data_IF_126853095222
#
_entry.id   IF_126853095222
#
_cell.length_a   1.000
_cell.length_b   1.000
_cell.length_c   1.000
_cell.angle_alpha   90.00
_cell.angle_beta   90.00
_cell.angle_gamma   90.00
#
_symmetry.space_group_name_H-M   'P 1'
#
loop_
_entity.id
_entity.type
_entity.pdbx_description
1 polymer ?
#
# COMPACT_ATOMS: atom_id res chain seq x y z
N UNK A 1 -2.65 -4.52 24.27
CA UNK A 1 -2.75 -5.48 23.05
C UNK A 1 -4.29 -6.23 22.34
N UNK A 2 -4.94 -6.26 21.36
CA UNK A 2 -6.14 -6.91 21.30
C UNK A 2 -6.24 -8.13 21.44
N UNK A 3 -7.41 -8.89 21.65
CA UNK A 3 -7.57 -9.94 21.43
C UNK A 3 -8.78 -11.00 20.58
N UNK A 4 -8.40 -11.60 19.81
CA UNK A 4 -9.86 -12.15 19.10
C UNK A 4 -9.39 -13.86 19.12
N UNK A 5 -10.70 -14.03 18.23
CA UNK A 5 -10.66 -15.41 17.50
C UNK A 5 -10.51 -15.61 15.94
N UNK A 6 -9.36 -15.84 15.50
CA UNK A 6 -9.71 -15.77 14.27
C UNK A 6 -10.01 -16.77 13.65
N UNK A 7 -10.79 -17.02 12.55
CA UNK A 7 -12.38 -17.69 12.15
C UNK A 7 -12.17 -17.73 10.46
N UNK A 8 -12.00 -18.05 9.61
CA UNK A 8 -12.86 -18.39 8.03
C UNK A 8 -13.47 -19.70 7.72
N UNK A 9 -14.74 -19.90 7.22
CA UNK A 9 -15.61 -21.21 6.77
C UNK A 9 -14.98 -21.62 5.49
N UNK A 10 -14.78 -20.47 4.66
CA UNK A 10 -14.20 -21.42 3.46
C UNK A 10 -12.34 -21.59 3.04
N UNK A 11 -11.47 -20.23 4.21
CA UNK A 11 -10.39 -20.29 4.32
C UNK A 11 -10.30 -19.13 3.86
N UNK A 12 -9.13 -18.22 3.70
CA UNK A 12 -9.19 -16.88 3.30
C UNK A 12 -7.43 -17.01 3.46
N UNK A 13 -6.77 -15.84 2.29
CA UNK A 13 -5.73 -14.85 2.38
C UNK A 13 -5.47 -14.10 2.67
N UNK A 14 -4.44 -13.68 4.36
CA UNK A 14 -4.23 -12.47 4.06
C UNK A 14 -2.50 -12.04 4.03
N UNK A 15 -2.73 -11.03 3.99
CA UNK A 15 -1.48 -9.73 4.03
C UNK A 15 -1.48 -9.41 5.78
N UNK A 16 -0.68 -10.10 6.14
CA UNK A 16 -0.45 -9.96 7.82
C UNK A 16 0.91 -9.40 8.48
N UNK A 17 0.74 -8.06 8.88
CA UNK A 17 2.17 -7.35 9.74
C UNK A 17 1.76 -7.09 10.96
N UNK A 18 2.64 -8.34 11.94
CA UNK A 18 2.59 -8.15 13.29
C UNK A 18 3.98 -7.42 14.00
N UNK A 19 3.68 -7.00 14.84
CA UNK A 19 4.72 -6.30 15.65
C UNK A 19 5.04 -5.07 14.92
N UNK A 20 5.01 -4.26 14.32
CA UNK A 20 4.75 -3.37 13.27
C UNK A 20 4.56 -1.34 13.86
N UNK A 21 3.96 -1.80 15.23
CA UNK A 21 3.65 -0.20 15.52
C UNK A 21 4.56 -0.68 16.90
N UNK A 22 5.17 1.04 16.52
CA UNK A 22 5.93 1.78 18.15
C UNK A 22 5.10 2.42 19.37
N UNK A 23 3.95 2.47 19.11
CA UNK A 23 3.02 3.13 20.18
C UNK A 23 2.08 2.53 20.55
N UNK A 24 2.19 2.93 21.89
CA UNK A 24 1.41 2.07 23.31
C UNK A 24 -0.46 2.35 23.33
N UNK A 25 -0.87 3.26 22.33
CA UNK A 25 -2.25 3.31 21.97
C UNK A 25 -2.87 2.78 20.38
N UNK A 26 -3.15 1.83 20.00
CA UNK A 26 -3.42 1.89 18.51
C UNK A 26 -5.15 1.80 18.83
N UNK A 27 -5.40 2.49 17.93
CA UNK A 27 -6.81 2.47 17.80
C UNK A 27 -7.38 1.25 16.86
N UNK A 28 -8.46 0.22 17.11
CA UNK A 28 -8.34 -1.13 16.14
C UNK A 28 -9.68 -0.67 14.82
N UNK A 29 -8.64 -0.32 13.69
CA UNK A 29 -9.59 0.67 12.87
C UNK A 29 -9.87 -0.91 11.40
N UNK A 30 -10.94 -0.83 11.13
CA UNK A 30 -11.48 -1.46 10.28
C UNK A 30 -12.46 -1.29 8.81
N UNK A 31 -11.72 -1.32 7.85
CA UNK A 31 -12.57 -0.52 6.62
C UNK A 31 -13.02 -1.81 5.89
N UNK A 32 -14.39 -1.45 5.23
CA UNK A 32 -15.04 -2.50 3.88
C UNK A 32 -13.85 -1.52 2.96
N UNK A 33 -13.24 -2.17 2.13
CA UNK A 33 -12.58 -1.66 1.21
C UNK A 33 -13.28 -0.98 -0.56
N UNK A 34 -14.64 -2.32 -0.31
CA UNK A 34 -15.28 -2.72 -1.37
C UNK A 34 -16.38 -1.71 -1.49
N UNK A 35 -16.92 -0.64 0.08
CA UNK A 35 -17.66 -0.16 0.10
C UNK A 35 -17.21 1.30 0.01
N UNK A 36 -16.01 1.28 -0.06
CA UNK A 36 -14.97 3.26 0.55
C UNK A 36 -15.32 3.64 -0.41
N UNK A 37 -15.03 5.77 -0.21
CA UNK A 37 -14.68 6.15 -1.45
C UNK A 37 -13.79 6.46 -2.08
N UNK A 38 -12.88 6.53 -3.22
CA UNK A 38 -11.70 6.45 -3.59
C UNK A 38 -11.63 8.00 -3.53
N UNK A 39 -10.39 8.46 -3.33
CA UNK A 39 -9.64 9.71 -4.16
C UNK A 39 -8.81 9.69 -5.34
N UNK A 40 -9.19 10.95 -6.04
CA UNK A 40 -8.33 11.38 -7.21
C UNK A 40 -6.90 11.20 -6.44
N UNK A 41 -6.15 10.37 -7.09
CA UNK A 41 -4.50 10.70 -6.58
C UNK A 41 -3.78 12.32 -7.31
N UNK A 42 -2.51 12.26 -7.25
CA UNK A 42 -2.09 13.69 -7.65
C UNK A 42 -1.25 13.27 -8.76
N UNK A 43 -1.24 12.09 -9.51
CA UNK A 43 -1.25 11.83 -11.17
C UNK A 43 -2.50 11.52 -11.86
N UNK A 44 -2.43 11.90 -12.88
CA UNK A 44 -3.73 11.38 -13.68
C UNK A 44 -3.90 9.97 -14.20
N UNK A 45 -5.30 9.37 -14.12
CA UNK A 45 -5.09 8.38 -13.58
C UNK A 45 -4.59 7.45 -12.55
N UNK A 46 -4.47 7.97 -11.53
CA UNK A 46 -4.55 7.50 -10.53
C UNK A 46 -5.21 7.80 -8.92
N UNK A 47 -5.79 6.38 -8.29
CA UNK A 47 -6.93 6.85 -7.39
C UNK A 47 -5.83 6.02 -6.12
N UNK A 48 -6.60 6.87 -4.78
CA UNK A 48 -5.92 5.88 -3.12
C UNK A 48 -7.13 6.34 -2.50
N UNK A 49 -7.39 5.35 -1.51
CA UNK A 49 -8.41 4.70 -0.47
C UNK A 49 -7.00 5.00 0.65
N UNK A 50 -6.89 6.22 1.49
CA UNK A 50 -5.98 6.31 2.67
C UNK A 50 -6.84 4.92 3.47
N UNK A 51 -5.87 4.07 4.30
CA UNK A 51 -6.92 3.32 5.29
C UNK A 51 -6.11 3.43 6.71
N UNK A 52 -4.73 4.08 6.42
CA UNK A 52 -4.43 4.35 8.18
C UNK A 52 -3.34 5.84 7.54
N UNK A 53 -3.28 6.69 8.52
CA UNK A 53 -2.37 7.54 8.86
C UNK A 53 -1.62 7.97 10.22
N UNK A 54 -0.73 7.75 10.87
CA UNK A 54 -0.24 8.34 11.69
C UNK A 54 1.03 9.62 11.89
N UNK A 55 0.63 10.59 12.54
CA UNK A 55 1.82 12.10 12.39
C UNK A 55 2.72 11.17 13.70
N UNK A 56 2.92 10.86 14.89
CA UNK A 56 3.50 10.95 15.97
C UNK A 56 4.43 9.57 15.48
N UNK A 57 4.11 9.00 14.86
CA UNK A 57 4.67 7.25 14.36
C UNK A 57 4.75 7.23 12.87
N UNK A 58 5.39 8.71 12.11
CA UNK A 58 5.12 8.23 10.38
C UNK A 58 4.63 7.30 9.78
N UNK A 59 3.83 6.99 9.37
CA UNK A 59 3.27 5.74 8.65
C UNK A 59 1.83 5.88 8.11
N UNK A 60 1.82 5.80 6.83
CA UNK A 60 0.65 5.81 6.17
C UNK A 60 0.46 4.30 4.99
N UNK A 61 -0.78 4.08 5.05
CA UNK A 61 -1.19 3.04 4.81
C UNK A 61 -2.60 2.92 3.91
N UNK A 62 -2.60 2.98 2.38
CA UNK A 62 -3.52 3.34 1.58
C UNK A 62 -3.49 1.64 0.71
N UNK A 63 -4.82 1.83 0.01
CA UNK A 63 -4.89 1.06 -1.31
C UNK A 63 -4.31 2.51 -2.60
N UNK A 64 -3.28 2.10 -3.21
CA UNK A 64 -2.94 2.89 -4.59
C UNK A 64 -3.88 2.15 -6.23
N UNK A 65 -4.43 2.97 -7.07
CA UNK A 65 -5.00 2.01 -8.20
C UNK A 65 -4.06 3.58 -9.32
N UNK A 66 -3.79 2.41 -10.32
CA UNK A 66 -3.29 2.72 -11.62
C UNK A 66 -4.21 2.20 -12.35
N UNK A 67 -4.60 3.42 -13.43
CA UNK A 67 -5.70 3.13 -14.82
C UNK A 67 -4.64 2.14 -15.73
N UNK A 68 -4.95 1.68 -16.62
CA UNK A 68 -4.02 1.26 -17.75
C UNK A 68 -3.40 2.57 -18.52
N UNK A 69 -2.19 1.77 -18.73
CA UNK A 69 -1.20 2.75 -19.36
C UNK A 69 -0.88 4.07 -18.15
N UNK A 70 -1.15 4.23 -17.08
CA UNK A 70 -0.65 4.60 -16.28
C UNK A 70 0.67 5.21 -15.88
N UNK A 71 1.29 6.83 -15.95
CA UNK A 71 2.71 6.72 -15.59
C UNK A 71 2.66 7.44 -14.41
N UNK A 72 3.25 7.39 -13.40
CA UNK A 72 4.00 8.18 -12.00
C UNK A 72 5.51 8.29 -12.42
N UNK A 73 5.12 9.90 -12.39
CA UNK A 73 6.49 10.14 -12.54
C UNK A 73 7.66 9.93 -11.24
N UNK A 74 9.06 10.25 -12.08
CA UNK A 74 10.11 9.86 -10.41
C UNK A 74 9.95 10.33 -9.41
N UNK A 75 10.12 9.96 -8.08
CA UNK A 75 9.31 10.53 -6.76
C UNK A 75 10.53 10.05 -5.78
N UNK A 76 10.77 10.34 -4.26
CA UNK A 76 11.16 10.04 -3.59
C UNK A 76 10.35 9.96 -2.40
N UNK A 77 10.99 8.54 -1.96
CA UNK A 77 10.68 7.57 -0.53
C UNK A 77 11.46 7.96 0.70
N UNK A 78 11.39 9.14 1.29
CA UNK A 78 12.03 9.76 2.38
C UNK A 78 11.80 9.21 3.93
N UNK A 79 10.62 8.36 3.65
CA UNK A 79 10.85 7.05 4.90
C UNK A 79 10.74 5.53 4.35
N UNK A 80 11.02 5.69 3.24
CA UNK A 80 10.72 4.74 2.58
C UNK A 80 9.36 3.88 2.04
N UNK A 81 9.38 2.93 1.45
CA UNK A 81 7.51 2.44 1.03
C UNK A 81 8.50 0.80 1.06
N UNK A 82 6.45 0.11 1.48
CA UNK A 82 6.31 -1.40 0.96
C UNK A 82 5.08 -1.54 0.40
N UNK A 83 5.21 -2.47 -1.00
CA UNK A 83 4.23 -2.74 -2.01
C UNK A 83 3.59 -3.79 -2.16
N UNK A 84 2.24 -3.81 -2.10
CA UNK A 84 2.03 -5.62 -2.56
C UNK A 84 1.30 -5.31 -3.51
N UNK A 85 1.09 -6.01 -4.48
CA UNK A 85 0.14 -5.93 -5.91
C UNK A 85 -0.83 -7.39 -5.42
N UNK A 86 -2.26 -6.50 -5.54
CA UNK A 86 -3.26 -7.02 -5.44
C UNK A 86 -4.11 -7.58 -6.58
N UNK A 87 -4.03 -6.87 -7.38
CA UNK A 87 -4.42 -6.82 -8.86
C UNK A 87 -3.61 -6.20 -9.72
N UNK A 88 -3.35 -6.83 -11.17
CA UNK A 88 -2.81 -6.42 -12.37
C UNK A 88 -0.65 -6.33 -12.17
N UNK A 89 -0.50 -5.09 -12.57
CA UNK A 89 1.15 -5.15 -12.34
C UNK A 89 1.65 -3.81 -12.56
N UNK A 90 2.71 -3.55 -12.09
CA UNK A 90 3.48 -2.53 -11.87
C UNK A 90 4.84 -2.73 -12.85
N UNK A 91 5.19 -2.09 -13.08
CA UNK A 91 6.61 -1.47 -13.34
C UNK A 91 7.59 -0.13 -13.19
N UNK A 92 8.66 -0.25 -12.71
CA UNK A 92 9.84 0.77 -12.45
C UNK A 92 11.49 0.55 -12.84
N UNK A 93 12.12 1.16 -12.76
CA UNK A 93 13.32 0.70 -13.14
C UNK A 93 14.36 -0.23 -13.11
N UNK A 94 13.56 -1.11 -12.15
CA UNK A 94 14.34 -2.50 -11.68
C UNK A 94 13.65 -3.66 -12.43
N UNK A 95 12.28 -3.35 -12.48
CA UNK A 95 11.80 -4.56 -13.72
C UNK A 95 9.69 -4.18 -13.62
N UNK A 96 9.37 -5.55 -14.07
CA UNK A 96 8.20 -5.84 -13.93
C UNK A 96 7.60 -6.68 -12.26
N UNK A 97 6.35 -6.20 -11.79
CA UNK A 97 5.92 -6.83 -10.85
C UNK A 97 4.17 -7.07 -10.63
N UNK A 98 3.96 -8.08 -11.04
CA UNK A 98 2.77 -8.69 -10.96
C UNK A 98 1.90 -8.81 -10.08
N UNK A 99 0.96 -9.12 -10.13
CA UNK A 99 -0.02 -9.68 -8.72
C UNK A 99 0.69 -10.95 -7.92
N UNK A 100 0.48 -10.43 -6.85
CA UNK A 100 1.02 -11.16 -5.30
C UNK A 100 2.99 -10.69 -4.96
N UNK A 101 3.31 -9.86 -6.35
CA UNK A 101 5.06 -9.58 -5.67
C UNK A 101 4.75 -8.28 -4.35
N UNK A 102 5.91 -8.67 -3.84
CA UNK A 102 5.78 -7.73 -2.91
C UNK A 102 7.46 -6.72 -2.88
N UNK A 103 7.17 -5.70 -2.69
CA UNK A 103 8.36 -4.75 -3.01
C UNK A 103 8.72 -4.08 -1.91
N UNK A 104 10.25 -4.00 -1.43
CA UNK A 104 10.54 -2.71 -0.05
C UNK A 104 11.46 -1.80 -0.88
N UNK A 105 11.80 -0.77 -0.86
CA UNK A 105 11.98 0.27 -0.82
C UNK A 105 12.63 1.18 0.02
N UNK A 106 13.65 0.84 0.17
CA UNK A 106 14.78 1.38 1.60
C UNK A 106 14.46 2.94 1.74
N UNK A 107 14.76 3.60 3.22
CA UNK A 107 14.64 5.08 3.28
C UNK A 107 15.49 5.73 2.70
N UNK A 108 14.85 6.41 1.74
CA UNK A 108 15.72 7.64 0.72
C UNK A 108 15.97 6.92 -0.55
N UNK A 109 15.20 5.82 -1.08
CA UNK A 109 15.21 5.84 -2.51
C UNK A 109 14.10 6.55 -3.37
N UNK A 110 14.42 6.24 -4.70
CA UNK A 110 13.55 7.04 -5.65
C UNK A 110 13.06 6.06 -6.82
N UNK A 111 11.69 6.29 -7.24
CA UNK A 111 11.77 5.48 -8.45
C UNK A 111 10.35 5.59 -9.23
N UNK A 112 10.46 5.81 -10.72
CA UNK A 112 8.65 6.11 -11.49
C UNK A 112 8.27 4.79 -11.68
N UNK A 113 7.16 4.63 -11.61
CA UNK A 113 6.06 4.02 -12.17
C UNK A 113 5.56 3.79 -13.39
N UNK A 114 4.86 2.71 -13.62
CA UNK A 114 4.36 2.19 -14.60
C UNK A 114 2.87 1.44 -14.34
N UNK A 115 1.58 1.28 -14.92
CA UNK A 115 1.14 0.27 -14.92
C UNK A 115 0.44 -0.02 -16.56
N UNK A 116 0.85 -0.80 -17.70
CA UNK A 116 0.29 -1.16 -18.73
C UNK A 116 -0.87 -1.94 -19.01
N UNK A 117 -1.06 -3.08 -17.73
CA UNK A 117 -2.40 -3.03 -17.55
C UNK A 117 -3.33 -2.54 -16.52
N UNK A 118 -2.91 -1.69 -15.84
CA UNK A 118 -3.73 -1.22 -14.43
C UNK A 118 -3.12 -2.19 -13.24
N UNK A 119 -3.05 -1.15 -12.04
CA UNK A 119 -3.38 -2.16 -10.79
C UNK A 119 -3.79 -1.38 -9.66
N UNK A 120 -3.90 -2.60 -8.82
CA UNK A 120 -4.47 -2.11 -7.30
C UNK A 120 -3.27 -2.75 -6.08
N UNK A 121 -2.77 -1.45 -5.56
CA UNK A 121 -1.86 -2.24 -4.78
C UNK A 121 -2.18 -1.98 -3.06
N UNK A 122 -1.87 -2.61 -1.90
CA UNK A 122 -1.51 -2.05 -1.03
C UNK A 122 -0.12 -1.72 -0.93
N UNK A 123 -0.35 -0.18 -0.54
CA UNK A 123 1.32 0.87 -0.02
C UNK A 123 1.03 1.05 1.33
N UNK A 124 2.65 0.85 1.65
CA UNK A 124 3.01 1.57 2.95
C UNK A 124 4.12 2.10 2.76
N UNK A 125 3.92 3.93 3.31
CA UNK A 125 4.88 4.73 3.49
C UNK A 125 5.33 5.05 4.71
N UNK A 126 6.61 5.41 5.11
CA UNK A 126 7.23 6.05 6.34
C UNK A 126 7.69 5.18 7.08
N UNK A 127 6.97 3.57 6.95
CA UNK A 127 7.35 3.20 8.39
C UNK A 127 8.82 2.31 8.76
N UNK A 128 9.82 2.80 7.82
CA UNK A 128 11.35 2.64 8.11
C UNK A 128 12.34 3.41 8.59
N UNK A 129 11.56 4.79 8.76
CA UNK A 129 12.20 5.32 9.94
C UNK A 129 11.69 4.97 11.70
#
# INVERSE_FOLDING_TARGET
GTRHEPYSEQGCLLLVKLRQYPGTAREAVRIDTLSATWQEGEYSGTEQLMLYQDEAHPEAICLFRMAPGCEVAEHDHPGGEELFVLEGGLEDQNGHYGQGSWERNPVGSHHWAKSESGALVYAKLGHLI
#
